data_IF_470169660591
#
_entry.id   IF_470169660591
#
_cell.length_a   1.000
_cell.length_b   1.000
_cell.length_c   1.000
_cell.angle_alpha   90.00
_cell.angle_beta   90.00
_cell.angle_gamma   90.00
#
_symmetry.space_group_name_H-M   'P 1'
#
loop_
_entity.id
_entity.type
_entity.pdbx_description
1 polymer ?
#
# COMPACT_ATOMS: atom_id res chain seq x y z
N UNK A 1 -17.83 5.45 -33.05
CA UNK A 1 -16.43 5.14 -32.52
C UNK A 1 -15.76 6.27 -31.05
N UNK A 2 -16.09 7.56 -31.59
CA UNK A 2 -15.26 8.82 -31.21
C UNK A 2 -16.54 9.09 -29.99
N UNK A 3 -17.65 9.06 -29.68
CA UNK A 3 -18.62 8.92 -28.37
C UNK A 3 -18.47 8.25 -27.20
N UNK A 4 -17.51 6.68 -27.76
CA UNK A 4 -17.66 5.16 -26.79
C UNK A 4 -16.12 5.48 -26.63
N UNK A 5 -15.23 6.20 -26.29
CA UNK A 5 -13.97 6.61 -25.96
C UNK A 5 -14.16 7.76 -25.13
N UNK A 6 -14.74 8.70 -26.00
CA UNK A 6 -14.83 9.86 -24.55
C UNK A 6 -16.01 9.19 -23.21
N UNK A 7 -17.11 8.48 -23.42
CA UNK A 7 -17.66 7.94 -22.37
C UNK A 7 -17.12 7.11 -21.57
N UNK A 8 -16.15 6.32 -21.80
CA UNK A 8 -14.63 5.73 -21.24
C UNK A 8 -14.02 6.22 -20.23
N UNK A 9 -13.65 7.50 -20.60
CA UNK A 9 -12.89 7.96 -19.78
C UNK A 9 -13.18 9.03 -19.06
N UNK A 10 -14.70 9.52 -18.87
CA UNK A 10 -15.56 10.46 -18.52
C UNK A 10 -15.86 9.20 -17.22
N UNK A 11 -16.38 8.52 -17.86
CA UNK A 11 -16.64 7.58 -16.45
C UNK A 11 -14.99 7.13 -15.80
N UNK A 12 -13.79 6.80 -15.98
CA UNK A 12 -12.97 6.60 -15.29
C UNK A 12 -12.17 8.17 -14.40
N UNK A 13 -12.49 9.55 -15.06
CA UNK A 13 -12.59 10.31 -14.66
C UNK A 13 -13.73 10.55 -12.97
N UNK A 14 -14.51 9.94 -13.17
CA UNK A 14 -15.75 10.59 -12.64
C UNK A 14 -15.31 8.94 -11.82
N UNK A 15 -14.89 8.28 -11.31
CA UNK A 15 -14.18 6.81 -10.37
C UNK A 15 -13.38 7.30 -9.45
N UNK A 16 -12.04 8.40 -10.27
CA UNK A 16 -11.12 8.98 -9.55
C UNK A 16 -11.59 10.06 -8.69
N UNK A 17 -12.85 10.93 -9.18
CA UNK A 17 -13.07 12.03 -8.46
C UNK A 17 -13.89 11.92 -7.10
N UNK A 18 -14.59 10.66 -6.96
CA UNK A 18 -15.35 9.78 -5.85
C UNK A 18 -14.91 9.04 -5.07
N UNK A 19 -13.88 9.04 -5.38
CA UNK A 19 -13.29 7.85 -4.38
C UNK A 19 -12.83 8.15 -2.61
N UNK A 20 -13.38 7.81 -1.94
CA UNK A 20 -13.12 8.25 -0.37
C UNK A 20 -12.17 7.40 0.10
N UNK A 21 -10.71 8.02 0.02
CA UNK A 21 -9.60 7.48 1.13
C UNK A 21 -9.82 7.36 2.82
N UNK A 22 -9.74 5.67 3.28
CA UNK A 22 -9.79 6.28 4.70
C UNK A 22 -8.37 5.93 5.06
N UNK A 23 -7.54 7.04 6.00
CA UNK A 23 -6.46 6.83 6.29
C UNK A 23 -6.65 5.32 7.48
N UNK A 24 -5.58 4.46 7.35
CA UNK A 24 -5.32 3.52 8.04
C UNK A 24 -3.91 3.36 8.58
N UNK A 25 -3.68 2.84 9.76
CA UNK A 25 -2.08 1.89 10.13
C UNK A 25 -2.08 0.89 10.73
N UNK A 26 -1.05 0.25 10.20
CA UNK A 26 -0.57 -0.98 10.68
C UNK A 26 -0.60 -1.37 12.25
N UNK A 27 -1.61 -1.47 12.54
CA UNK A 27 -1.79 -2.02 14.24
C UNK A 27 -1.37 -3.32 14.67
N UNK A 28 -0.82 -4.42 13.74
CA UNK A 28 -0.45 -5.43 14.42
C UNK A 28 -0.07 -6.25 12.96
N UNK A 29 0.88 -7.71 13.17
CA UNK A 29 0.94 -8.44 12.44
C UNK A 29 1.54 -9.68 13.21
N UNK A 30 0.68 -10.94 12.47
CA UNK A 30 0.84 -12.10 12.90
C UNK A 30 1.87 -12.90 12.56
N UNK A 31 2.93 -13.57 12.67
CA UNK A 31 3.80 -14.60 11.76
C UNK A 31 3.48 -15.76 12.20
N UNK A 32 2.42 -16.56 11.45
CA UNK A 32 2.87 -17.99 11.86
C UNK A 32 3.77 -18.87 11.38
N UNK A 33 4.74 -19.71 12.43
CA UNK A 33 5.73 -20.52 11.62
C UNK A 33 4.87 -21.84 11.41
N UNK A 34 4.00 -22.27 11.69
CA UNK A 34 2.78 -24.04 12.05
C UNK A 34 2.42 -23.50 10.51
N UNK A 35 1.56 -22.64 10.21
CA UNK A 35 1.00 -22.19 8.93
C UNK A 35 1.84 -21.30 7.94
N UNK A 36 1.51 -21.75 6.48
CA UNK A 36 2.00 -20.48 5.62
C UNK A 36 1.50 -19.23 5.70
N UNK A 37 0.45 -18.83 6.67
CA UNK A 37 -0.53 -18.03 6.62
C UNK A 37 0.05 -16.67 7.55
N UNK A 38 0.60 -15.80 7.11
CA UNK A 38 0.96 -14.32 7.39
C UNK A 38 0.06 -13.41 7.47
N UNK A 39 -0.39 -12.88 8.64
CA UNK A 39 -1.47 -11.76 8.39
C UNK A 39 -0.99 -10.10 8.91
N UNK A 40 -1.50 -8.98 8.29
CA UNK A 40 -0.96 -7.76 8.49
C UNK A 40 -2.93 -7.20 9.11
N UNK A 41 -2.58 -7.28 10.29
CA UNK A 41 -3.93 -5.71 10.53
C UNK A 41 -4.34 -4.67 10.27
N UNK A 42 -4.50 -3.91 9.31
CA UNK A 42 -4.60 -2.50 9.11
C UNK A 42 -5.81 -1.70 10.35
N UNK A 43 -6.21 -0.82 10.94
CA UNK A 43 -7.42 0.01 11.68
C UNK A 43 -6.71 1.60 10.89
N UNK A 44 -8.53 1.72 10.84
CA UNK A 44 -8.27 3.20 10.82
C UNK A 44 -7.88 4.33 11.90
N UNK A 45 -7.19 5.22 11.58
CA UNK A 45 -6.45 6.11 12.36
C UNK A 45 -7.62 6.69 13.63
N UNK A 46 -8.58 7.25 12.69
CA UNK A 46 -9.97 8.12 12.87
C UNK A 46 -11.07 7.47 13.68
N UNK A 47 -10.82 5.81 13.53
CA UNK A 47 -12.05 5.29 13.79
C UNK A 47 -12.07 3.73 13.85
N UNK A 48 -12.83 3.09 14.21
CA UNK A 48 -13.40 1.45 14.70
C UNK A 48 -12.68 0.37 13.31
N UNK A 49 -12.49 0.53 12.46
CA UNK A 49 -13.01 -0.27 11.83
C UNK A 49 -11.71 -0.75 11.52
N UNK A 50 -11.28 -2.64 11.43
CA UNK A 50 -10.39 -2.89 11.01
C UNK A 50 -10.31 -4.12 10.25
N UNK A 51 -9.77 -4.49 9.54
CA UNK A 51 -9.57 -5.82 8.76
C UNK A 51 -8.45 -6.46 8.13
N UNK A 52 -8.00 -7.86 8.35
CA UNK A 52 -6.52 -8.70 8.06
C UNK A 52 -6.72 -8.19 6.27
N UNK A 53 -5.23 -8.38 6.07
CA UNK A 53 -4.64 -9.14 4.74
C UNK A 53 -3.75 -10.01 5.23
N UNK A 54 -3.83 -10.79 4.44
CA UNK A 54 -3.05 -12.16 4.72
C UNK A 54 -1.59 -11.83 3.43
N UNK A 55 -0.56 -12.25 4.18
CA UNK A 55 0.84 -12.02 2.87
C UNK A 55 1.39 -12.94 2.95
N UNK A 56 3.01 -12.66 2.27
CA UNK A 56 3.51 -13.67 2.03
C UNK A 56 4.76 -13.49 2.96
N UNK A 57 5.77 -14.62 3.45
CA UNK A 57 6.59 -14.98 4.87
C UNK A 57 7.24 -13.17 4.47
N UNK A 58 8.09 -13.39 3.12
CA UNK A 58 9.14 -12.71 3.06
C UNK A 58 8.55 -11.52 3.33
N UNK A 59 7.74 -10.90 2.69
CA UNK A 59 7.06 -9.49 2.87
C UNK A 59 6.74 -9.38 4.36
N UNK A 60 6.17 -9.80 4.94
CA UNK A 60 5.77 -10.32 6.59
C UNK A 60 7.32 -10.36 7.23
N UNK A 61 8.24 -10.91 7.23
CA UNK A 61 9.32 -10.85 7.96
C UNK A 61 9.93 -9.30 7.40
N UNK A 62 9.87 -9.12 6.40
CA UNK A 62 10.48 -7.73 5.92
C UNK A 62 9.74 -6.37 6.86
N UNK A 63 8.75 -6.38 7.35
CA UNK A 63 7.62 -5.51 7.51
C UNK A 63 8.46 -5.59 9.23
N UNK A 64 8.37 -7.08 9.83
CA UNK A 64 8.64 -7.46 11.69
C UNK A 64 9.94 -6.59 11.44
N UNK A 65 11.34 -6.88 10.55
CA UNK A 65 12.68 -6.67 10.98
C UNK A 65 12.71 -5.31 10.94
N UNK A 66 12.02 -4.59 10.07
CA UNK A 66 12.02 -2.87 9.77
C UNK A 66 11.44 -2.41 11.41
N UNK A 67 10.06 -3.02 11.83
CA UNK A 67 10.03 -2.75 13.06
C UNK A 67 10.52 -3.04 14.45
N UNK A 68 11.65 -4.19 14.71
CA UNK A 68 12.10 -4.85 15.83
C UNK A 68 13.42 -5.50 15.77
N UNK A 69 14.08 -5.27 14.98
CA UNK A 69 15.30 -5.23 14.59
C UNK A 69 16.66 -3.99 14.24
N UNK A 70 17.78 -3.87 14.14
CA UNK A 70 18.44 -2.74 13.65
C UNK A 70 18.72 -3.39 12.52
N UNK A 71 19.04 -1.73 11.85
CA UNK A 71 19.08 -1.65 10.45
C UNK A 71 20.16 -2.75 9.65
N UNK A 72 19.75 -3.26 8.92
CA UNK A 72 21.26 -4.48 8.12
C UNK A 72 21.80 -3.94 7.87
N UNK A 73 23.40 -4.50 7.74
CA UNK A 73 24.52 -3.96 7.21
C UNK A 73 24.64 -3.27 6.04
N UNK A 74 23.42 -4.29 4.88
CA UNK A 74 23.19 -4.19 3.17
C UNK A 74 21.90 -3.72 3.08
N UNK A 75 21.42 -3.35 2.02
CA UNK A 75 19.65 -2.94 1.57
C UNK A 75 19.16 -4.44 1.23
N UNK A 76 18.18 -5.13 1.96
CA UNK A 76 17.51 -5.84 1.46
C UNK A 76 16.82 -5.17 0.62
N UNK A 77 15.84 -6.11 0.23
CA UNK A 77 14.75 -5.68 -0.88
C UNK A 77 13.83 -4.61 -1.24
N UNK A 78 12.99 -4.29 0.12
CA UNK A 78 12.53 -3.38 0.11
C UNK A 78 13.04 -1.87 0.33
N UNK A 79 14.20 -2.47 1.36
CA UNK A 79 15.45 -1.06 1.20
C UNK A 79 16.01 -0.22 -0.28
N UNK A 80 16.30 -1.39 -0.74
CA UNK A 80 16.60 -0.62 -2.31
C UNK A 80 15.86 -0.50 -3.10
N UNK A 81 14.64 -1.04 -3.18
CA UNK A 81 13.69 -0.25 -3.63
C UNK A 81 13.11 0.94 -3.57
N UNK A 82 13.50 1.57 -1.76
CA UNK A 82 13.12 2.48 -1.23
C UNK A 82 14.09 3.85 -1.95
N UNK A 83 15.64 2.83 -1.95
CA UNK A 83 16.73 3.51 -2.56
C UNK A 83 16.40 3.80 -3.88
N UNK A 84 15.72 3.51 -4.75
CA UNK A 84 16.05 3.35 -6.92
C UNK A 84 15.17 4.34 -6.98
N UNK A 85 13.91 4.18 -5.78
CA UNK A 85 13.10 5.66 -6.17
C UNK A 85 13.41 6.99 -5.94
N UNK A 86 13.90 7.17 -4.67
CA UNK A 86 15.10 8.44 -4.45
C UNK A 86 16.17 8.49 -4.71
N UNK A 87 17.38 7.48 -5.67
CA UNK A 87 17.98 8.00 -6.59
C UNK A 87 17.82 8.53 -7.72
N UNK A 88 16.67 7.85 -8.23
CA UNK A 88 15.85 8.97 -9.34
C UNK A 88 15.16 10.46 -9.02
N UNK A 89 15.71 11.19 -8.22
CA UNK A 89 14.57 12.08 -7.83
C UNK A 89 13.34 12.37 -7.57
N UNK A 90 12.70 11.00 -7.13
CA UNK A 90 11.24 10.91 -6.81
C UNK A 90 11.07 10.67 -5.49
N UNK A 91 10.15 10.51 -5.45
CA UNK A 91 9.55 10.28 -3.52
C UNK A 91 8.48 9.99 -3.51
N UNK A 92 8.21 8.81 -2.71
CA UNK A 92 7.37 7.71 -2.27
C UNK A 92 6.42 8.82 -1.90
N UNK A 93 4.97 9.43 -1.59
CA UNK A 93 4.18 10.04 -0.93
C UNK A 93 3.26 9.22 0.22
N UNK A 94 2.43 8.46 -0.57
CA UNK A 94 1.96 7.39 0.57
C UNK A 94 1.92 6.21 -0.52
N UNK A 95 0.76 5.37 0.13
CA UNK A 95 0.08 4.10 -0.31
C UNK A 95 -1.07 4.21 -0.18
N UNK A 96 -1.66 3.74 -1.42
CA UNK A 96 -3.26 3.29 -1.49
C UNK A 96 -3.88 1.85 -1.63
N UNK A 97 -4.45 1.43 -0.68
CA UNK A 97 -5.21 0.09 -1.39
C UNK A 97 -6.59 0.46 -2.00
N UNK A 98 -6.50 0.10 -3.56
CA UNK A 98 -7.96 0.89 -4.40
C UNK A 98 -8.76 -0.13 -4.22
N UNK A 99 -8.86 -1.80 -4.54
CA UNK A 99 -9.40 -2.54 -4.83
C UNK A 99 -9.58 -4.17 -3.79
N UNK A 100 -10.48 -4.87 -3.90
CA UNK A 100 -10.68 -6.42 -3.74
C UNK A 100 -11.50 -6.45 -4.86
N UNK A 101 -10.70 -7.39 -5.84
CA UNK A 101 -11.65 -8.31 -6.36
C UNK A 101 -11.09 -10.07 -6.48
N UNK A 102 -11.96 -10.40 -6.53
CA UNK A 102 -11.97 -11.94 -6.58
C UNK A 102 -11.26 -12.35 -5.02
N UNK A 103 -11.37 -11.91 -4.00
CA UNK A 103 -10.38 -11.75 -2.91
C UNK A 103 -9.12 -11.60 -3.03
N UNK A 104 -9.31 -10.99 -4.21
CA UNK A 104 -7.09 -10.66 -4.34
C UNK A 104 -7.22 -8.89 -4.17
N UNK A 105 -6.68 -8.07 -3.05
CA UNK A 105 -6.09 -6.95 -3.22
C UNK A 105 -5.78 -6.07 -4.10
N UNK A 106 -5.86 -4.88 -4.39
CA UNK A 106 -4.71 -3.91 -5.38
C UNK A 106 -4.62 -3.30 -4.46
N UNK A 107 -3.43 -2.51 -4.61
CA UNK A 107 -2.73 -1.86 -4.50
C UNK A 107 -1.81 -0.58 -5.30
N UNK A 108 -2.03 0.43 -5.25
CA UNK A 108 -0.50 1.41 -5.29
C UNK A 108 0.49 2.64 -4.52
N UNK A 109 1.50 2.64 -5.27
CA UNK A 109 2.43 3.31 -4.86
C UNK A 109 1.95 4.89 -5.42
N UNK A 110 2.31 5.72 -4.57
CA UNK A 110 1.50 7.14 -5.05
C UNK A 110 2.91 7.72 -5.14
N UNK A 111 3.79 7.93 -5.91
CA UNK A 111 5.15 8.42 -6.04
C UNK A 111 5.48 10.29 -6.91
N UNK A 112 5.92 10.78 -6.06
CA UNK A 112 6.22 12.36 -6.78
C UNK A 112 7.10 12.21 -7.41
N UNK A 113 7.52 12.63 -9.15
CA UNK A 113 8.75 12.75 -9.59
C UNK A 113 9.61 13.79 -9.65
N UNK A 114 10.54 13.28 -9.84
CA UNK A 114 11.96 14.76 -10.05
C UNK A 114 10.65 16.15 -10.51
N UNK A 115 10.11 15.71 -11.66
CA UNK A 115 9.59 16.90 -12.42
C UNK A 115 8.32 17.36 -11.39
N UNK A 116 8.03 16.77 -10.33
CA UNK A 116 6.53 17.59 -9.38
C UNK A 116 5.03 16.66 -9.80
N UNK A 117 5.44 15.40 -10.58
CA UNK A 117 4.08 15.01 -11.45
C UNK A 117 3.89 13.66 -10.05
N UNK A 118 2.73 13.29 -9.93
CA UNK A 118 2.07 11.97 -9.56
C UNK A 118 2.49 10.98 -10.18
N UNK A 119 2.29 10.08 -10.11
CA UNK A 119 2.54 8.66 -10.57
C UNK A 119 2.12 7.27 -9.48
N UNK A 120 0.87 7.27 -10.22
CA UNK A 120 0.93 5.93 -9.22
C UNK A 120 0.97 4.51 -10.19
N UNK A 121 2.19 3.44 -9.29
CA UNK A 121 2.66 1.96 -9.47
C UNK A 121 2.19 1.23 -8.79
N UNK A 122 1.70 0.42 -10.00
CA UNK A 122 0.73 -0.78 -9.17
C UNK A 122 1.70 -1.60 -8.23
N UNK A 123 0.97 -2.35 -7.32
CA UNK A 123 1.79 -3.27 -6.00
C UNK A 123 0.53 -4.02 -5.44
N UNK A 124 1.45 -4.85 -4.82
CA UNK A 124 0.66 -5.77 -3.93
C UNK A 124 0.86 -4.81 -2.78
N UNK A 125 -0.33 -5.07 -1.89
CA UNK A 125 -0.88 -4.66 -0.50
C UNK A 125 0.32 -4.99 0.34
N UNK A 126 1.10 -6.24 0.42
CA UNK A 126 2.17 -6.25 1.59
C UNK A 126 3.45 -5.68 0.76
N UNK A 127 3.72 -5.22 -0.30
CA UNK A 127 4.77 -4.68 -0.61
C UNK A 127 4.85 -2.90 -0.46
N UNK A 128 3.48 -2.50 -0.79
CA UNK A 128 3.07 -1.15 -0.48
C UNK A 128 2.87 -0.95 0.93
N UNK A 129 2.64 -1.85 2.03
CA UNK A 129 2.82 -2.02 3.48
C UNK A 129 4.11 -1.87 3.79
N UNK A 130 5.03 -2.63 3.37
CA UNK A 130 6.58 -2.32 3.83
C UNK A 130 7.01 -1.53 3.59
N UNK A 131 7.10 -0.64 1.79
CA UNK A 131 7.75 0.48 1.58
C UNK A 131 7.21 1.36 2.54
N UNK A 132 6.11 1.44 3.09
CA UNK A 132 5.90 2.33 3.53
C UNK A 132 6.18 2.81 5.08
N UNK A 133 6.04 1.32 5.90
CA UNK A 133 6.87 1.05 7.10
C UNK A 133 8.47 1.45 6.95
N UNK A 134 9.26 1.53 5.98
CA UNK A 134 10.49 1.36 5.90
C UNK A 134 10.68 3.15 5.86
N UNK A 135 10.26 4.02 5.77
CA UNK A 135 10.19 5.31 6.23
C UNK A 135 10.26 5.51 7.27
N UNK A 136 10.90 6.55 7.85
CA UNK A 136 10.99 7.14 9.22
C UNK A 136 10.41 8.71 8.97
N UNK A 137 9.27 9.13 9.24
CA UNK A 137 8.29 8.26 10.30
C UNK A 137 7.75 7.57 8.82
N UNK A 138 6.55 6.76 9.54
CA UNK A 138 5.88 5.62 8.59
C UNK A 138 5.29 6.56 7.64
N UNK A 139 4.97 6.08 6.44
CA UNK A 139 4.15 7.24 5.33
C UNK A 139 2.90 6.61 5.53
N UNK A 140 1.62 7.56 5.47
CA UNK A 140 0.80 7.37 4.86
C UNK A 140 0.07 5.71 4.63
N UNK A 141 -1.30 5.20 5.06
CA UNK A 141 -1.71 4.15 4.36
C UNK A 141 -2.89 4.59 4.34
N UNK A 142 -3.56 4.75 3.24
CA UNK A 142 -4.50 5.18 2.32
C UNK A 142 -5.58 4.06 2.17
N UNK A 143 -7.06 3.45 2.68
CA UNK A 143 -7.68 2.67 2.06
C UNK A 143 -8.94 3.41 1.53
N UNK A 144 -9.43 2.77 -0.08
CA UNK A 144 -10.62 2.99 -0.25
C UNK A 144 -11.80 2.76 0.58
N UNK A 145 -12.56 3.46 0.78
CA UNK A 145 -13.65 3.30 1.40
C UNK A 145 -14.92 2.11 0.70
N UNK A 146 -14.66 1.97 -0.52
CA UNK A 146 -15.52 0.50 -0.86
C UNK A 146 -14.75 -0.73 -0.22
N UNK A 147 -13.94 -1.08 -0.33
CA UNK A 147 -12.49 -1.99 -0.09
C UNK A 147 -13.45 -2.60 1.93
N UNK A 148 -13.43 -1.22 2.54
CA UNK A 148 -13.77 -1.46 3.97
C UNK A 148 -15.41 -1.69 4.15
N UNK A 149 -15.74 -1.07 2.99
CA UNK A 149 -17.84 -1.77 3.15
C UNK A 149 -17.62 -3.08 2.96
N UNK A 150 -16.38 -3.83 1.97
CA UNK A 150 -16.39 -5.01 1.83
C UNK A 150 -15.87 -5.99 2.86
N UNK A 151 -15.14 -5.63 3.63
CA UNK A 151 -14.19 -6.20 4.76
C UNK A 151 -14.29 -6.42 5.92
N UNK A 152 -14.48 -4.72 6.82
CA UNK A 152 -14.87 -4.52 8.12
C UNK A 152 -16.28 -4.77 8.24
#
# INVERSE_FOLDING_TARGET
>A
AFEVEAGVELSNLCRKETAVLVEMELSRIIISEINDQQVVYLREVSGERSFPILIGIFEATSINRRLTAPPPPRPLTHDLLKSVITELGAELQDIVVTSMVDHTYYAVLRVKTADGEMVEVDSRPSDAIALAVHHDPVLPIFVDDSVLETVA
#
